data_IF_365704960936
#
_entry.id   IF_365704960936
#
_cell.length_a   1.000
_cell.length_b   1.000
_cell.length_c   1.000
_cell.angle_alpha   90.00
_cell.angle_beta   90.00
_cell.angle_gamma   90.00
#
_symmetry.space_group_name_H-M   'P 1'
#
loop_
_entity.id
_entity.type
_entity.pdbx_description
1 polymer ?
#
# COMPACT_ATOMS: atom_id res chain seq x y z
N UNK A 1 -15.76 -8.92 -13.53
CA UNK A 1 -14.62 -9.02 -12.74
C UNK A 1 -14.67 -8.61 -11.63
N UNK A 2 -14.89 -9.72 -10.80
CA UNK A 2 -15.11 -9.50 -9.04
C UNK A 2 -13.42 -9.51 -8.37
N UNK A 3 -13.70 -8.15 -7.70
CA UNK A 3 -12.85 -8.24 -6.90
C UNK A 3 -12.01 -8.99 -5.76
N UNK A 4 -11.60 -10.51 -6.53
CA UNK A 4 -11.62 -11.19 -4.85
C UNK A 4 -10.00 -11.13 -4.91
N UNK A 5 -9.65 -10.69 -4.06
CA UNK A 5 -8.14 -10.90 -3.48
C UNK A 5 -8.12 -12.12 -2.09
N UNK A 6 -7.64 -13.12 -2.15
CA UNK A 6 -7.64 -14.60 -1.19
C UNK A 6 -7.01 -13.89 -0.14
N UNK A 7 -8.01 -13.92 0.90
CA UNK A 7 -8.01 -14.22 2.18
C UNK A 7 -8.77 -15.38 3.27
N UNK A 8 -8.28 -15.63 3.83
CA UNK A 8 -8.20 -16.37 4.69
C UNK A 8 -9.70 -15.94 6.05
N UNK A 9 -10.33 -16.25 6.57
CA UNK A 9 -11.48 -15.78 7.02
C UNK A 9 -10.93 -16.86 8.48
N UNK A 10 -10.73 -16.82 9.53
CA UNK A 10 -10.42 -17.54 10.94
C UNK A 10 -11.74 -17.11 11.84
N UNK A 11 -12.59 -18.17 12.92
CA UNK A 11 -13.37 -17.54 13.86
C UNK A 11 -12.49 -17.45 14.56
N UNK A 12 -13.62 -17.33 15.89
CA UNK A 12 -12.76 -16.71 17.36
C UNK A 12 -11.93 -18.01 17.76
N UNK A 13 -11.83 -19.36 17.51
CA UNK A 13 -11.51 -20.17 17.86
C UNK A 13 -10.09 -20.64 17.17
N UNK A 14 -9.79 -19.71 16.00
CA UNK A 14 -8.63 -20.35 15.05
C UNK A 14 -8.95 -21.06 13.60
N UNK A 15 -10.32 -21.84 13.61
CA UNK A 15 -10.56 -22.19 12.56
C UNK A 15 -10.69 -21.87 11.37
N UNK A 16 -10.26 -22.29 10.10
CA UNK A 16 -10.57 -21.72 9.19
C UNK A 16 -12.10 -21.54 8.83
N UNK A 17 -12.89 -20.61 8.15
CA UNK A 17 -14.53 -20.69 8.50
C UNK A 17 -14.49 -20.20 6.57
N UNK A 18 -13.71 -19.80 5.99
CA UNK A 18 -13.25 -19.82 4.09
C UNK A 18 -12.06 -19.33 3.82
N UNK A 19 -11.74 -20.19 2.73
CA UNK A 19 -10.52 -20.03 2.37
C UNK A 19 -10.60 -20.12 0.56
N UNK A 20 -9.74 -19.42 0.37
CA UNK A 20 -9.60 -18.94 -1.15
C UNK A 20 -8.30 -18.07 -1.51
N UNK A 21 -7.23 -18.95 -1.30
CA UNK A 21 -6.06 -18.49 -1.74
C UNK A 21 -5.21 -17.58 -1.59
N UNK A 22 -5.01 -17.61 -0.22
CA UNK A 22 -4.78 -16.08 0.93
C UNK A 22 -3.23 -15.28 0.86
N UNK A 23 -3.34 -14.19 0.67
CA UNK A 23 -2.37 -13.49 1.02
C UNK A 23 -2.17 -12.70 2.67
N UNK A 24 -3.25 -12.78 3.30
CA UNK A 24 -2.61 -12.57 4.52
C UNK A 24 -4.04 -13.36 5.45
N UNK A 25 -4.11 -13.37 6.60
CA UNK A 25 -5.16 -14.08 7.67
C UNK A 25 -5.86 -13.44 8.28
N UNK A 26 -5.53 -11.83 8.41
CA UNK A 26 -6.35 -10.77 8.97
C UNK A 26 -5.44 -9.44 8.44
N UNK A 27 -6.95 -8.76 8.21
CA UNK A 27 -6.75 -7.33 7.25
C UNK A 27 -6.62 -6.83 8.63
N UNK A 28 -5.56 -5.57 9.22
CA UNK A 28 -5.53 -4.61 10.17
C UNK A 28 -5.54 -3.40 9.43
N UNK A 29 -6.04 -2.94 8.67
CA UNK A 29 -6.60 -1.27 7.35
C UNK A 29 -6.06 -1.12 6.52
N UNK A 30 -6.34 -0.65 5.67
CA UNK A 30 -6.19 -0.26 4.15
C UNK A 30 -5.81 1.37 3.90
N UNK A 31 -5.38 1.64 3.17
CA UNK A 31 -4.96 2.89 3.33
C UNK A 31 -4.96 3.44 1.66
N UNK A 32 -5.74 4.27 1.03
CA UNK A 32 -5.57 5.27 -0.39
C UNK A 32 -4.97 6.27 -0.50
N UNK A 33 -3.39 5.30 -1.33
CA UNK A 33 -2.48 6.41 -0.87
C UNK A 33 -2.71 7.83 -2.13
N UNK A 34 -2.24 9.01 -1.94
CA UNK A 34 -3.05 10.03 -2.51
C UNK A 34 -1.88 9.82 -3.73
N UNK A 35 -1.84 11.00 -5.23
CA UNK A 35 -0.81 10.85 -5.82
C UNK A 35 0.49 11.51 -5.54
N UNK A 36 1.48 11.28 -5.65
CA UNK A 36 2.85 12.26 -5.39
C UNK A 36 3.49 12.36 -6.59
N UNK A 37 3.67 14.14 -6.43
CA UNK A 37 4.08 14.20 -7.64
C UNK A 37 5.33 14.70 -7.76
N UNK A 38 6.57 14.31 -8.77
CA UNK A 38 7.51 14.95 -8.56
C UNK A 38 7.48 16.60 -8.36
N UNK A 39 8.76 17.12 -7.81
CA UNK A 39 8.90 18.34 -7.44
C UNK A 39 7.82 19.36 -6.56
N UNK A 40 6.31 18.51 -6.12
CA UNK A 40 5.86 19.02 -5.56
C UNK A 40 6.16 19.36 -3.93
N UNK A 41 5.91 20.59 -2.99
CA UNK A 41 5.94 20.43 -1.55
C UNK A 41 5.87 19.36 -0.94
N UNK A 42 4.70 18.24 -1.15
CA UNK A 42 4.81 16.71 -0.70
C UNK A 42 5.58 16.13 -0.55
N UNK A 43 6.60 15.74 -1.14
CA UNK A 43 7.93 15.26 -1.42
C UNK A 43 8.93 15.66 -0.83
N UNK A 44 9.31 14.86 0.64
CA UNK A 44 8.88 13.38 0.84
C UNK A 44 7.66 13.50 1.71
N UNK A 45 6.75 12.39 0.90
CA UNK A 45 5.52 12.30 1.50
C UNK A 45 5.42 11.06 2.71
N UNK A 46 4.86 11.42 4.28
CA UNK A 46 4.83 10.00 5.32
C UNK A 46 3.55 10.28 5.63
N UNK A 47 3.44 9.04 5.72
CA UNK A 47 1.64 8.63 6.96
C UNK A 47 2.42 7.81 7.86
N UNK A 48 2.11 7.48 9.46
CA UNK A 48 2.38 6.39 9.98
C UNK A 48 1.03 5.82 10.62
N UNK A 49 1.10 4.48 10.76
CA UNK A 49 0.07 4.35 11.42
C UNK A 49 0.34 3.22 13.29
N UNK A 50 -0.77 3.64 13.90
CA UNK A 50 -0.88 2.65 15.23
C UNK A 50 -1.16 1.16 14.81
N UNK A 51 -0.44 0.35 15.14
CA UNK A 51 -1.11 -1.19 13.88
C UNK A 51 -1.18 -2.12 15.47
N UNK A 52 -1.45 -2.72 15.95
CA UNK A 52 -2.02 -4.10 17.30
C UNK A 52 -1.32 -4.89 16.27
N UNK A 53 -0.14 -5.63 15.57
CA UNK A 53 -0.07 -6.64 15.31
C UNK A 53 0.19 -8.34 15.65
N UNK A 54 -0.25 -8.55 17.07
CA UNK A 54 -0.69 -9.23 18.46
C UNK A 54 -0.49 -10.51 17.99
N UNK A 55 1.48 -10.82 17.92
CA UNK A 55 2.08 -12.12 17.24
C UNK A 55 1.76 -12.76 16.39
N UNK A 56 1.13 -12.08 15.46
CA UNK A 56 1.23 -12.47 14.05
C UNK A 56 2.47 -11.85 13.09
N UNK A 57 2.62 -12.51 12.25
CA UNK A 57 3.42 -12.21 11.46
C UNK A 57 3.15 -10.49 10.05
N UNK A 58 3.36 -10.09 10.24
CA UNK A 58 3.22 -8.21 9.62
C UNK A 58 3.34 -8.56 7.94
N UNK A 59 2.08 -8.47 7.76
CA UNK A 59 2.25 -8.44 5.84
C UNK A 59 1.76 -7.51 5.55
N UNK A 60 2.16 -6.78 4.19
CA UNK A 60 1.25 -5.93 3.63
C UNK A 60 1.76 -6.12 1.76
N UNK A 61 0.45 -5.70 1.43
CA UNK A 61 0.95 -5.80 0.16
C UNK A 61 -0.13 -4.25 -0.55
N UNK A 62 0.38 -3.84 -2.08
CA UNK A 62 -0.28 -2.92 -2.82
C UNK A 62 -0.74 -3.06 -3.59
N UNK A 63 -1.91 -2.47 -4.17
CA UNK A 63 -2.37 -2.43 -5.64
C UNK A 63 -2.65 -1.33 -6.21
N UNK A 64 -2.68 -1.17 -7.68
CA UNK A 64 -3.21 0.38 -8.35
C UNK A 64 -4.63 0.60 -8.05
N UNK A 65 -4.73 1.87 -7.62
CA UNK A 65 -6.42 2.08 -7.23
C UNK A 65 -6.78 2.19 -8.47
N UNK A 66 -8.31 1.89 -8.60
CA UNK A 66 -8.86 1.73 -9.54
C UNK A 66 -9.95 3.50 -9.62
N UNK A 67 -9.87 3.51 -10.74
CA UNK A 67 -10.66 4.90 -10.90
C UNK A 67 -9.68 6.42 -10.83
N UNK A 68 -8.70 5.94 -10.54
CA UNK A 68 -7.86 7.33 -10.27
C UNK A 68 -7.23 8.68 -11.26
N UNK A 69 -7.40 9.67 -10.99
CA UNK A 69 -7.04 10.43 -12.47
C UNK A 69 -5.92 11.20 -12.05
N UNK A 70 -5.03 10.59 -13.42
CA UNK A 70 -3.62 11.52 -13.27
C UNK A 70 -3.96 12.84 -13.25
N UNK A 71 -3.20 14.02 -13.09
CA UNK A 71 -3.28 14.98 -13.57
C UNK A 71 -2.66 15.75 -14.44
N UNK A 72 -3.25 16.35 -15.30
CA UNK A 72 -2.84 17.33 -16.88
C UNK A 72 -1.60 17.20 -16.74
N UNK A 73 -0.83 16.47 -17.66
CA UNK A 73 1.19 17.23 -18.10
C UNK A 73 1.88 16.38 -17.09
N UNK A 74 1.40 15.33 -16.33
CA UNK A 74 2.13 14.56 -15.81
C UNK A 74 2.10 13.00 -16.32
N UNK A 75 3.34 11.88 -16.55
CA UNK A 75 3.71 10.69 -16.08
C UNK A 75 3.01 9.88 -15.26
N UNK A 76 2.37 9.10 -15.46
CA UNK A 76 1.58 8.12 -14.30
C UNK A 76 2.25 7.08 -13.47
N UNK A 77 2.88 6.44 -12.56
CA UNK A 77 3.75 5.36 -12.52
C UNK A 77 3.16 4.61 -10.92
N UNK A 78 2.35 3.70 -10.79
CA UNK A 78 1.67 3.41 -9.88
C UNK A 78 2.66 1.97 -8.63
N UNK A 79 3.91 3.12 -8.62
CA UNK A 79 4.78 2.27 -7.59
C UNK A 79 4.35 2.53 -6.06
N UNK A 80 4.97 1.13 -5.20
CA UNK A 80 4.93 0.69 -3.48
C UNK A 80 5.27 1.92 -3.39
N UNK A 81 4.75 2.56 -2.08
CA UNK A 81 5.90 3.19 -1.17
C UNK A 81 6.62 2.41 -0.61
N UNK A 82 7.60 3.05 0.01
CA UNK A 82 8.42 2.35 1.25
C UNK A 82 7.50 2.00 2.19
N UNK A 83 7.23 0.97 2.59
CA UNK A 83 6.73 0.03 3.77
C UNK A 83 7.47 -0.15 4.82
N UNK A 84 7.18 0.49 5.99
CA UNK A 84 8.19 0.20 7.45
C UNK A 84 7.63 -0.22 8.06
N UNK A 85 8.03 -0.94 8.98
CA UNK A 85 7.44 -1.74 10.43
C UNK A 85 8.31 -1.66 11.45
N UNK A 86 7.40 -0.71 12.17
CA UNK A 86 8.54 -1.11 13.24
C UNK A 86 7.88 -0.95 14.48
N UNK A 87 7.77 -2.03 15.25
CA UNK A 87 6.84 -2.66 16.30
C UNK A 87 5.83 -2.34 15.94
N UNK A 88 4.94 -1.61 17.18
CA UNK A 88 3.50 -1.61 16.66
C UNK A 88 3.22 -0.05 15.22
N UNK A 89 4.39 0.13 14.71
CA UNK A 89 4.12 1.29 13.91
C UNK A 89 4.36 0.70 12.56
N UNK A 90 3.63 1.01 11.31
CA UNK A 90 3.32 1.12 9.84
C UNK A 90 3.60 2.58 9.39
N UNK A 91 4.95 2.81 9.03
CA UNK A 91 5.05 3.89 7.90
C UNK A 91 5.03 3.86 6.22
N UNK A 92 4.00 4.33 5.97
CA UNK A 92 4.62 4.16 4.00
C UNK A 92 5.17 6.01 4.07
N UNK A 93 6.25 5.85 2.79
CA UNK A 93 6.74 6.88 2.69
C UNK A 93 6.97 7.16 1.02
N UNK A 94 6.89 7.95 0.25
CA UNK A 94 7.54 8.05 -0.42
C UNK A 94 8.75 9.31 -0.13
N UNK A 95 9.74 8.96 -1.21
CA UNK A 95 11.18 9.93 -0.99
C UNK A 95 11.80 10.47 -2.44
N UNK A 96 12.09 11.22 -2.56
CA UNK A 96 12.67 12.07 -3.87
C UNK A 96 13.18 10.74 -4.92
N UNK A 97 13.91 9.82 -4.37
CA UNK A 97 14.20 8.44 -5.44
C UNK A 97 12.90 8.20 -6.35
N UNK A 98 11.69 7.48 -5.86
CA UNK A 98 10.56 7.76 -6.31
C UNK A 98 9.99 8.25 -7.27
N UNK A 99 10.79 9.48 -7.52
CA UNK A 99 10.21 10.24 -8.71
C UNK A 99 11.46 10.57 -9.44
N UNK A 100 12.55 10.36 -9.08
CA UNK A 100 13.88 10.16 -9.56
C UNK A 100 14.24 9.48 -11.39
N UNK A 101 12.98 9.06 -11.64
CA UNK A 101 13.15 8.17 -12.71
C UNK A 101 13.63 9.42 -13.78
N UNK A 102 14.50 8.66 -14.78
CA UNK A 102 15.17 9.60 -15.87
C UNK A 102 14.68 10.09 -16.76
N UNK A 103 15.51 11.53 -16.82
CA UNK A 103 14.92 12.70 -17.36
C UNK A 103 14.27 12.69 -19.08
N UNK A 104 14.12 11.31 -19.64
CA UNK A 104 13.91 11.66 -20.62
C UNK A 104 12.50 11.56 -21.40
N UNK A 105 11.49 11.93 -20.87
CA UNK A 105 9.85 11.69 -20.72
C UNK A 105 9.10 12.86 -20.95
N UNK A 106 10.14 14.01 -20.80
CA UNK A 106 9.64 15.60 -21.08
C UNK A 106 8.50 15.89 -20.47
N UNK A 107 8.35 14.98 -19.33
CA UNK A 107 7.25 15.20 -18.31
C UNK A 107 7.39 14.55 -16.64
N UNK A 108 6.61 15.84 -15.96
CA UNK A 108 7.19 15.11 -14.78
C UNK A 108 6.41 14.21 -14.28
N UNK A 109 7.00 13.69 -13.14
CA UNK A 109 6.33 12.04 -12.60
C UNK A 109 5.76 12.39 -11.69
N UNK A 110 5.02 11.32 -11.60
CA UNK A 110 3.59 11.33 -10.61
C UNK A 110 3.83 9.81 -9.84
N UNK A 111 3.70 9.72 -8.72
CA UNK A 111 3.87 7.99 -8.29
C UNK A 111 2.66 7.97 -7.15
N UNK A 112 2.31 6.77 -6.43
CA UNK A 112 0.79 6.64 -5.57
C UNK A 112 -0.07 6.29 -6.47
N UNK A 113 -0.99 6.30 -6.16
CA UNK A 113 -2.20 5.98 -6.64
C UNK A 113 -2.48 4.66 -6.45
N UNK A 114 -2.17 3.59 -5.10
CA UNK A 114 -2.12 2.66 -4.29
C UNK A 114 -3.36 2.73 -3.36
N UNK A 115 -3.56 1.43 -3.44
CA UNK A 115 -4.00 1.26 -2.25
C UNK A 115 -3.19 0.25 -1.45
N UNK A 116 -2.95 0.37 -0.41
CA UNK A 116 -2.31 -0.50 0.57
C UNK A 116 -2.70 -1.13 1.68
N UNK A 117 -2.74 -2.52 1.62
CA UNK A 117 -3.53 -3.05 2.52
C UNK A 117 -2.50 -3.93 3.34
N UNK A 118 -2.60 -3.54 4.69
CA UNK A 118 -1.52 -4.10 5.78
C UNK A 118 -2.20 -5.12 6.74
N UNK A 119 -1.67 -6.13 7.22
CA UNK A 119 -2.57 -7.66 7.90
C UNK A 119 -1.45 -8.11 8.31
N UNK A 120 -1.87 -9.51 9.07
CA UNK A 120 -0.79 -10.46 9.42
C UNK A 120 -0.92 -11.74 8.93
N UNK A 121 0.24 -12.59 8.88
CA UNK A 121 -0.37 -14.37 8.76
C UNK A 121 -0.10 -14.89 9.83
N UNK A 122 -0.38 -16.08 9.77
CA UNK A 122 -0.79 -16.59 11.34
C UNK A 122 -1.33 -16.37 12.42
N UNK A 123 -2.43 -17.36 13.59
CA UNK A 123 -2.01 -17.35 14.70
C UNK A 123 -2.21 -18.70 15.34
#
# INVERSE_FOLDING_TARGET
MSLQYGWQIMDATGRVVTDTSAIMCRRLFSYHVPIIEALASNIPWSVTFGVSFNNGTPFTHCVTRKGITVPSGRVWYPVAPDIIINGNSVTLTYTARHVSYPDDLGYLLAVGGVDVHCGVYHR
#
